data_IF_606419841013
#
_entry.id   IF_606419841013
#
_cell.length_a   1.000
_cell.length_b   1.000
_cell.length_c   1.000
_cell.angle_alpha   90.00
_cell.angle_beta   90.00
_cell.angle_gamma   90.00
#
_symmetry.space_group_name_H-M   'P 1'
#
loop_
_entity.id
_entity.type
_entity.pdbx_description
1 polymer ?
#
# COMPACT_ATOMS: atom_id res chain seq x y z
N UNK A 1 8.73 21.21 -2.29
CA UNK A 1 7.53 20.26 -1.20
C UNK A 1 8.00 18.91 -1.63
N UNK A 2 8.10 17.98 -0.56
CA UNK A 2 8.23 16.52 -0.64
C UNK A 2 7.44 16.25 -1.15
N UNK A 3 6.87 15.24 -2.17
CA UNK A 3 6.30 14.72 -2.93
C UNK A 3 6.15 13.34 -1.79
N UNK A 4 5.00 12.97 -0.96
CA UNK A 4 5.58 11.75 -0.01
C UNK A 4 4.13 11.21 -0.19
N UNK A 5 3.87 9.84 -0.11
CA UNK A 5 3.07 9.50 -0.13
C UNK A 5 2.88 8.22 1.54
N UNK A 6 1.30 7.58 1.93
CA UNK A 6 1.68 6.88 3.06
C UNK A 6 1.10 4.92 2.62
N UNK A 7 1.78 4.39 2.59
CA UNK A 7 1.63 3.00 1.97
C UNK A 7 1.17 2.23 2.86
N UNK A 8 -0.09 1.34 2.93
CA UNK A 8 -0.06 0.39 3.89
C UNK A 8 -0.38 -0.86 3.54
N UNK A 9 0.54 -1.97 3.70
CA UNK A 9 0.68 -3.21 3.63
C UNK A 9 -0.39 -4.35 4.82
N UNK A 10 -0.17 -5.72 4.23
CA UNK A 10 -1.28 -6.72 4.66
C UNK A 10 -0.72 -7.37 6.12
N UNK A 11 0.20 -6.78 6.11
CA UNK A 11 1.14 -7.23 7.39
C UNK A 11 0.28 -6.31 9.04
N UNK A 12 0.96 -6.53 10.23
CA UNK A 12 0.60 -5.98 11.13
C UNK A 12 -0.43 -4.43 11.30
N UNK A 13 -1.57 -4.81 11.86
CA UNK A 13 -2.33 -3.48 11.75
C UNK A 13 -1.95 -2.24 12.82
N UNK A 14 -1.69 -1.58 12.25
CA UNK A 14 -1.20 -0.32 12.84
C UNK A 14 -2.42 0.58 13.55
N UNK A 15 -1.66 1.17 14.89
CA UNK A 15 -3.21 1.96 15.73
C UNK A 15 -3.00 3.03 14.98
N UNK A 16 -4.38 3.30 15.74
CA UNK A 16 -4.81 4.83 15.15
C UNK A 16 -3.92 5.72 16.46
N UNK A 17 -2.84 5.61 16.98
CA UNK A 17 -1.57 6.18 17.80
C UNK A 17 -0.74 6.63 17.04
N UNK A 18 -0.19 5.43 15.98
CA UNK A 18 1.14 5.03 15.45
C UNK A 18 0.54 5.67 14.13
N UNK A 19 -0.74 5.63 13.80
CA UNK A 19 -0.88 6.09 12.18
C UNK A 19 -0.75 7.91 12.47
N UNK A 20 -0.16 8.77 11.97
CA UNK A 20 0.36 10.23 11.63
C UNK A 20 -1.00 10.66 11.11
N UNK A 21 -1.03 11.89 11.01
CA UNK A 21 -2.24 12.38 9.75
C UNK A 21 -2.02 12.72 8.64
N UNK A 22 -2.93 12.53 7.94
CA UNK A 22 -3.19 12.08 6.33
C UNK A 22 -3.50 13.33 5.62
N UNK A 23 -2.46 14.05 5.34
CA UNK A 23 -2.48 14.97 4.42
C UNK A 23 -1.65 15.24 2.81
N UNK A 24 -1.89 13.80 2.44
CA UNK A 24 -0.95 12.91 1.41
C UNK A 24 -1.55 11.95 0.88
N UNK A 25 -1.71 11.56 -0.37
CA UNK A 25 -1.82 10.33 -1.01
C UNK A 25 -1.75 9.00 -0.12
N UNK A 26 -2.63 8.41 0.29
CA UNK A 26 -2.92 6.95 0.77
C UNK A 26 -3.13 5.87 -0.53
N UNK A 27 -1.88 5.10 -0.10
CA UNK A 27 -2.29 3.99 -0.84
C UNK A 27 -2.21 3.10 -0.28
N UNK A 28 -2.57 1.85 -0.91
CA UNK A 28 -3.26 0.19 0.03
C UNK A 28 -2.76 -0.93 -0.60
N UNK A 29 -2.35 -1.70 -0.44
CA UNK A 29 -3.19 -3.38 -1.39
C UNK A 29 -4.29 -4.02 -0.68
N UNK A 30 -4.84 -4.79 -1.56
CA UNK A 30 -5.85 -5.31 -1.12
C UNK A 30 -6.46 -5.85 -0.17
N UNK A 31 -4.79 -6.72 0.71
CA UNK A 31 -5.24 -7.04 1.70
C UNK A 31 -5.48 -6.29 3.11
N UNK A 32 -4.57 -5.26 2.77
CA UNK A 32 -4.75 -3.84 3.78
C UNK A 32 -6.16 -3.19 3.50
N UNK A 33 -7.40 -3.21 2.84
CA UNK A 33 -8.23 -2.40 2.38
C UNK A 33 -8.90 -2.89 3.45
N UNK A 34 -8.84 -4.24 3.93
CA UNK A 34 -10.11 -4.77 4.38
C UNK A 34 -10.04 -4.49 6.05
N UNK A 35 -8.46 -3.55 6.69
CA UNK A 35 -8.38 -3.27 7.97
C UNK A 35 -8.34 -1.73 7.90
N UNK A 36 -8.05 -1.03 6.87
CA UNK A 36 -7.59 0.27 6.44
C UNK A 36 -9.20 0.84 6.53
N UNK A 37 -10.64 0.47 5.83
CA UNK A 37 -11.88 0.58 5.98
C UNK A 37 -12.54 1.11 7.22
N UNK A 38 -12.38 -0.24 7.95
CA UNK A 38 -12.63 0.09 9.39
C UNK A 38 -11.82 1.31 10.57
N UNK A 39 -10.50 1.59 10.24
CA UNK A 39 -10.23 2.41 11.07
C UNK A 39 -10.39 3.78 10.45
N UNK A 40 -11.35 3.99 9.63
CA UNK A 40 -12.17 5.44 9.20
C UNK A 40 -11.05 5.92 7.71
N UNK A 41 -9.90 5.35 7.63
CA UNK A 41 -9.14 5.87 6.32
C UNK A 41 -9.38 5.68 5.12
N UNK A 42 -10.24 6.61 4.09
CA UNK A 42 -10.07 6.39 2.81
C UNK A 42 -8.83 6.05 2.06
N UNK A 43 -8.77 4.85 1.45
CA UNK A 43 -7.39 5.09 0.32
C UNK A 43 -7.78 5.90 -0.69
N UNK A 44 -6.97 6.40 -1.38
CA UNK A 44 -6.64 6.98 -2.96
C UNK A 44 -6.70 6.33 -4.00
N UNK A 45 -5.50 4.99 -3.52
CA UNK A 45 -5.77 4.26 -4.44
C UNK A 45 -5.54 2.75 -3.60
N UNK A 46 -5.78 2.48 -4.32
CA UNK A 46 -5.68 0.43 -4.04
C UNK A 46 -5.19 -0.79 -5.09
N UNK A 47 -4.45 -1.30 -4.64
CA UNK A 47 -3.25 -1.65 -5.96
C UNK A 47 -2.78 -3.30 -5.12
N UNK A 48 -3.52 -4.71 -6.18
CA UNK A 48 -3.52 -5.85 -5.98
C UNK A 48 -3.41 -6.47 -6.92
N UNK A 49 -3.76 -7.76 -6.70
CA UNK A 49 -4.62 -8.81 -7.82
C UNK A 49 -6.02 -8.76 -7.98
N UNK A 50 -6.57 -8.69 -7.28
CA UNK A 50 -7.83 -8.39 -6.75
C UNK A 50 -8.48 -10.25 -6.68
N UNK A 51 -7.79 -10.98 -6.86
CA UNK A 51 -8.21 -12.26 -7.06
C UNK A 51 -9.08 -13.26 -6.02
N UNK A 52 -9.46 -12.40 -4.75
CA UNK A 52 -9.76 -12.84 -3.68
C UNK A 52 -10.98 -12.17 -3.38
N UNK A 53 -11.90 -11.87 -4.21
CA UNK A 53 -13.57 -11.24 -4.12
C UNK A 53 -13.25 -10.43 -3.36
N UNK A 54 -13.16 -9.33 -4.10
CA UNK A 54 -13.61 -8.11 -4.15
C UNK A 54 -14.91 -7.42 -4.16
N UNK A 55 -15.93 -7.79 -3.41
CA UNK A 55 -17.23 -7.64 -3.30
C UNK A 55 -17.73 -5.95 -4.00
N UNK A 56 -18.34 -6.24 -4.81
CA UNK A 56 -18.43 -4.81 -5.74
C UNK A 56 -18.92 -3.53 -4.59
N UNK A 57 -19.54 -3.99 -3.50
CA UNK A 57 -19.97 -2.84 -2.06
C UNK A 57 -19.22 -2.25 -1.43
N UNK A 58 -17.26 -2.80 -1.88
CA UNK A 58 -16.01 -2.38 -1.03
C UNK A 58 -15.83 -1.28 -2.04
N UNK A 59 -16.10 -1.40 -3.37
CA UNK A 59 -15.50 -0.14 -4.64
C UNK A 59 -16.47 1.27 -3.97
N UNK A 60 -15.58 2.39 -3.39
CA UNK A 60 -16.09 3.92 -3.11
C UNK A 60 -15.82 4.30 -4.47
N UNK A 61 -16.94 4.96 -5.06
CA UNK A 61 -16.22 5.85 -6.29
C UNK A 61 -15.37 6.95 -6.40
N UNK A 62 -15.01 7.26 -4.78
CA UNK A 62 -13.78 8.12 -4.65
C UNK A 62 -12.39 7.26 -4.65
N UNK A 63 -12.13 5.93 -4.93
CA UNK A 63 -11.41 5.35 -4.28
C UNK A 63 -10.48 4.45 -6.07
N UNK A 64 -9.24 4.36 -6.53
CA UNK A 64 -8.57 4.29 -7.60
C UNK A 64 -8.37 2.63 -7.42
N UNK A 65 -8.88 1.82 -8.19
CA UNK A 65 -8.54 0.46 -7.73
C UNK A 65 -7.62 0.03 -9.28
N UNK A 66 -6.42 -0.21 -8.84
CA UNK A 66 -5.12 -0.50 -9.69
C UNK A 66 -4.79 -1.63 -9.75
N UNK A 67 -5.39 -2.43 -11.18
CA UNK A 67 -5.11 -4.02 -10.93
C UNK A 67 -3.93 -4.01 -11.68
N UNK A 68 -2.95 -4.57 -11.25
CA UNK A 68 -1.34 -4.65 -12.14
C UNK A 68 -1.62 -6.54 -12.11
N UNK A 69 -1.44 -6.79 -13.66
CA UNK A 69 -1.70 -8.39 -13.75
C UNK A 69 -0.04 -9.17 -13.85
N UNK A 70 0.72 -7.92 -13.34
CA UNK A 70 2.36 -9.17 -13.13
C UNK A 70 2.08 -9.89 -12.10
N UNK A 71 1.87 -11.10 -11.57
CA UNK A 71 1.92 -12.15 -11.10
C UNK A 71 3.22 -12.39 -10.20
N UNK A 72 4.55 -11.68 -11.03
CA UNK A 72 5.70 -12.45 -10.40
C UNK A 72 6.49 -11.19 -9.42
N UNK A 73 5.38 -9.97 -9.13
CA UNK A 73 5.84 -8.91 -8.63
C UNK A 73 5.05 -9.25 -6.92
N UNK A 74 5.48 -8.49 -6.02
CA UNK A 74 4.83 -8.38 -4.69
C UNK A 74 4.10 -6.97 -4.56
N UNK A 75 2.78 -7.06 -3.91
CA UNK A 75 1.85 -6.23 -3.91
C UNK A 75 2.51 -5.00 -3.43
N UNK A 76 3.50 -4.73 -2.54
CA UNK A 76 4.82 -3.82 -2.47
C UNK A 76 5.42 -3.16 -3.63
N UNK A 77 5.55 -4.36 -4.40
CA UNK A 77 6.75 -3.24 -5.83
C UNK A 77 5.81 -2.82 -6.66
N UNK A 78 4.57 -3.59 -6.59
CA UNK A 78 3.34 -2.94 -7.45
C UNK A 78 3.10 -1.33 -6.79
N UNK A 79 2.39 -1.40 -6.07
CA UNK A 79 2.36 0.22 -5.12
C UNK A 79 4.10 1.06 -5.02
N UNK A 80 4.70 0.39 -5.03
CA UNK A 80 6.46 1.45 -4.83
C UNK A 80 6.11 1.81 -6.55
N UNK A 81 6.15 0.93 -7.25
CA UNK A 81 5.92 1.48 -8.67
C UNK A 81 5.42 2.67 -9.15
N UNK A 82 4.13 2.27 -8.73
CA UNK A 82 3.09 3.46 -8.82
C UNK A 82 3.12 4.28 -8.28
N UNK A 83 4.20 4.70 -7.52
CA UNK A 83 4.01 5.44 -6.60
C UNK A 83 5.47 6.28 -7.29
N UNK A 84 5.85 5.40 -7.70
CA UNK A 84 7.33 6.19 -8.39
C UNK A 84 6.81 6.81 -9.76
N UNK A 85 6.27 5.84 -10.72
CA UNK A 85 5.43 7.07 -12.14
C UNK A 85 4.66 8.28 -11.18
N UNK A 86 4.17 8.06 -10.08
CA UNK A 86 3.82 9.78 -9.58
C UNK A 86 4.71 10.59 -9.17
N UNK A 87 5.86 10.27 -9.45
CA UNK A 87 6.68 11.29 -8.35
C UNK A 87 6.92 11.39 -6.96
N UNK A 88 6.52 10.13 -6.66
CA UNK A 88 6.72 10.41 -4.82
C UNK A 88 7.51 9.96 -5.25
N UNK A 89 8.49 10.49 -3.68
CA UNK A 89 9.68 10.64 -3.73
C UNK A 89 9.66 10.43 -2.28
N UNK A 90 9.23 9.89 -1.31
CA UNK A 90 8.87 9.69 0.11
C UNK A 90 7.88 9.23 0.35
N UNK A 91 7.88 7.27 1.35
CA UNK A 91 6.39 6.44 1.30
C UNK A 91 6.56 5.79 3.22
N UNK A 92 5.65 6.57 3.35
CA UNK A 92 5.57 6.49 5.30
C UNK A 92 4.95 4.67 4.72
N UNK A 93 5.42 3.46 5.00
CA UNK A 93 4.90 2.33 5.16
C UNK A 93 4.38 1.41 6.23
N UNK A 94 3.36 1.23 6.35
CA UNK A 94 2.56 0.48 7.73
C UNK A 94 2.21 -1.11 7.33
N UNK A 95 2.50 -1.86 8.19
CA UNK A 95 1.90 -3.07 8.14
C UNK A 95 3.24 -3.42 7.15
N UNK A 96 4.09 -3.24 7.02
CA UNK A 96 5.44 -4.12 6.45
C UNK A 96 5.80 -5.33 6.99
N UNK A 97 5.40 -5.42 8.22
CA UNK A 97 5.48 -6.77 8.83
C UNK A 97 4.62 -7.70 9.90
N UNK A 98 4.97 -8.97 10.32
CA UNK A 98 4.13 -8.85 11.41
C UNK A 98 2.75 -10.39 11.00
N UNK A 99 2.80 -10.63 9.60
CA UNK A 99 1.80 -11.76 9.71
C UNK A 99 2.69 -13.12 9.09
N UNK A 100 2.66 -13.49 8.00
CA UNK A 100 3.36 -14.15 7.25
C UNK A 100 5.09 -13.18 6.71
N UNK A 101 6.29 -14.51 7.55
CA UNK A 101 7.39 -14.41 7.01
C UNK A 101 8.15 -14.26 5.89
N UNK A 102 7.70 -15.09 4.80
CA UNK A 102 7.79 -14.47 3.28
C UNK A 102 7.54 -13.64 2.64
N UNK A 103 6.11 -12.87 3.17
CA UNK A 103 5.63 -11.85 3.01
C UNK A 103 6.51 -10.40 2.96
N UNK A 104 6.86 -11.09 4.33
CA UNK A 104 8.02 -9.58 4.94
C UNK A 104 9.29 -9.80 4.54
N UNK A 105 9.91 -10.37 4.13
CA UNK A 105 11.06 -11.09 3.63
C UNK A 105 10.93 -9.91 1.93
N UNK A 106 9.69 -10.50 0.97
CA UNK A 106 9.09 -10.01 0.08
C UNK A 106 9.33 -8.47 0.39
N UNK A 107 8.72 -8.29 1.30
CA UNK A 107 8.48 -6.34 1.58
C UNK A 107 9.65 -6.01 1.55
N UNK A 108 10.61 -6.65 2.83
CA UNK A 108 11.72 -5.54 2.69
C UNK A 108 12.88 -6.04 1.32
N UNK A 109 12.64 -6.79 0.93
CA UNK A 109 13.04 -7.17 -1.24
C UNK A 109 12.74 -6.22 -1.83
N UNK A 110 11.33 -5.62 -2.29
CA UNK A 110 10.81 -4.48 -2.52
C UNK A 110 11.55 -3.04 -1.93
N UNK A 111 11.46 -2.81 -0.40
CA UNK A 111 12.14 -1.66 -0.23
C UNK A 111 13.28 -1.25 -0.61
N UNK A 112 14.21 -2.77 -1.14
CA UNK A 112 15.58 -2.51 -0.52
C UNK A 112 15.63 -1.98 -2.59
N UNK A 113 14.75 -2.87 -3.26
CA UNK A 113 14.89 -2.52 -5.03
C UNK A 113 14.67 -1.62 -4.97
N UNK A 114 13.57 -0.34 -4.32
CA UNK A 114 13.38 1.09 -4.70
C UNK A 114 13.90 1.57 -3.79
N UNK A 115 15.20 1.48 -3.01
CA UNK A 115 15.56 2.53 -1.95
C UNK A 115 16.50 4.59 -3.16
N UNK A 116 16.63 3.52 -4.11
CA UNK A 116 17.57 5.00 -4.83
C UNK A 116 16.23 5.67 -5.23
N UNK A 117 14.97 4.93 -5.51
CA UNK A 117 13.69 5.87 -5.92
C UNK A 117 12.75 6.29 -4.91
N UNK A 118 12.67 5.93 -4.19
CA UNK A 118 11.70 6.32 -2.84
C UNK A 118 12.43 6.23 -1.68
N UNK A 119 12.69 7.01 -0.72
CA UNK A 119 13.16 6.97 0.63
C UNK A 119 11.95 6.68 1.23
N UNK A 120 12.43 5.10 1.73
CA UNK A 120 10.84 4.79 2.50
C UNK A 120 11.52 4.46 4.10
#
# INVERSE_FOLDING_TARGET
>A
MTNRATIFLNGRRPTKKTIGAFNRPIMCSDGALKYVQPLGIAPDFVIGDFDSQTPENTKSNTVTYVELSDQNTTDFEKILAFSSERGVEKADVYGASGNEQDHFLGNLHAALRFKNTIDI
#
